data_IF_346276311998
#
_entry.id   IF_346276311998
#
_cell.length_a   1.000
_cell.length_b   1.000
_cell.length_c   1.000
_cell.angle_alpha   90.00
_cell.angle_beta   90.00
_cell.angle_gamma   90.00
#
_symmetry.space_group_name_H-M   'P 1'
#
loop_
_entity.id
_entity.type
_entity.pdbx_description
1 polymer ?
#
# COMPACT_ATOMS: atom_id res chain seq x y z
N UNK A 1 -18.52 12.51 42.56
CA UNK A 1 -18.44 14.38 42.29
C UNK A 1 -16.82 14.33 42.51
N UNK A 2 -15.77 14.42 41.44
CA UNK A 2 -16.46 14.49 40.12
C UNK A 2 -15.67 14.21 39.06
N UNK A 3 -15.59 13.40 38.20
CA UNK A 3 -15.17 12.95 36.54
C UNK A 3 -14.20 13.17 36.85
N UNK A 4 -13.00 14.33 36.85
CA UNK A 4 -12.23 15.19 36.55
C UNK A 4 -10.26 14.37 36.27
N UNK A 5 -10.60 13.38 36.27
CA UNK A 5 -9.06 12.43 36.31
C UNK A 5 -8.80 12.19 34.32
N UNK A 6 -9.63 11.83 33.74
CA UNK A 6 -9.85 11.78 32.49
C UNK A 6 -9.05 13.41 31.99
N UNK A 7 -9.46 14.41 32.30
CA UNK A 7 -9.90 15.26 31.34
C UNK A 7 -8.27 16.60 31.85
N UNK A 8 -7.39 16.11 33.02
CA UNK A 8 -6.58 17.11 33.20
C UNK A 8 -5.19 16.58 32.60
N UNK A 9 -5.18 15.16 31.88
CA UNK A 9 -4.39 14.43 30.71
C UNK A 9 -4.28 15.16 29.49
N UNK A 10 -6.08 15.56 29.39
CA UNK A 10 -6.44 16.00 27.98
C UNK A 10 -5.63 17.55 27.21
N UNK A 11 -4.74 18.16 27.69
CA UNK A 11 -4.11 19.12 27.22
C UNK A 11 -2.69 19.22 27.59
N UNK A 12 -2.61 17.84 27.99
CA UNK A 12 -0.72 17.80 28.41
C UNK A 12 -0.53 16.45 27.07
N UNK A 13 -1.21 16.21 26.45
CA UNK A 13 -1.30 15.18 25.54
C UNK A 13 -0.35 15.80 23.57
N UNK A 14 0.91 15.17 23.75
CA UNK A 14 1.00 15.76 22.39
C UNK A 14 0.65 15.17 21.46
N UNK A 15 -0.41 15.50 20.67
CA UNK A 15 -1.22 14.42 19.91
C UNK A 15 -0.56 14.47 17.96
N UNK A 16 0.85 14.95 17.87
CA UNK A 16 1.37 14.67 17.42
C UNK A 16 2.38 13.61 17.34
N UNK A 17 3.47 13.89 18.54
CA UNK A 17 4.01 12.48 18.84
C UNK A 17 3.49 11.40 19.00
N UNK A 18 2.17 11.26 19.36
CA UNK A 18 1.36 9.77 20.03
C UNK A 18 0.70 9.70 18.49
N UNK A 19 0.98 10.43 17.58
CA UNK A 19 0.49 9.85 16.17
C UNK A 19 1.56 9.42 15.08
N UNK A 20 2.75 9.94 15.48
CA UNK A 20 3.66 9.56 14.87
C UNK A 20 4.54 8.48 15.68
N UNK A 21 4.84 7.96 17.12
CA UNK A 21 5.44 7.78 17.60
C UNK A 21 4.76 6.37 18.37
N UNK A 22 3.63 6.44 18.55
CA UNK A 22 2.87 4.97 19.25
C UNK A 22 2.10 4.20 18.35
N UNK A 23 1.95 3.11 18.74
CA UNK A 23 0.76 1.91 17.98
C UNK A 23 -0.23 2.19 18.50
N UNK A 24 -1.40 2.79 17.40
CA UNK A 24 -2.97 3.19 18.25
C UNK A 24 -3.79 1.74 17.64
N UNK A 25 -4.67 1.53 18.23
CA UNK A 25 -5.77 0.66 17.65
C UNK A 25 -6.72 2.03 16.88
N UNK A 26 -7.20 1.24 16.01
CA UNK A 26 -8.37 2.27 15.03
C UNK A 26 -9.17 2.58 15.80
N UNK A 27 -9.90 1.67 16.95
CA UNK A 27 -10.80 2.35 18.28
C UNK A 27 -10.45 3.67 19.05
N UNK A 28 -9.05 3.42 18.62
CA UNK A 28 -8.49 4.66 19.63
C UNK A 28 -8.74 5.79 18.77
N UNK A 29 -8.15 5.66 17.57
CA UNK A 29 -8.18 6.36 16.53
C UNK A 29 -9.42 7.37 15.78
N UNK A 30 -10.79 6.14 15.98
CA UNK A 30 -12.02 6.29 15.75
C UNK A 30 -11.83 7.54 17.24
N UNK A 31 -12.19 7.15 18.15
CA UNK A 31 -12.66 7.73 19.26
C UNK A 31 -12.36 9.27 19.61
N UNK A 32 -10.58 9.63 18.73
CA UNK A 32 -9.76 11.01 18.83
C UNK A 32 -9.55 11.15 17.53
N UNK A 33 -10.45 10.83 16.36
CA UNK A 33 -10.49 11.41 15.03
C UNK A 33 -9.95 12.55 14.95
N UNK A 34 -10.54 13.43 15.51
CA UNK A 34 -10.12 15.24 15.20
C UNK A 34 -9.07 15.56 15.91
N UNK A 35 -8.27 14.97 16.59
CA UNK A 35 -6.85 15.53 17.56
C UNK A 35 -5.84 14.89 16.58
N UNK A 36 -5.64 13.67 16.58
CA UNK A 36 -4.87 12.61 15.65
C UNK A 36 -4.31 13.77 14.65
N UNK A 37 -2.64 13.38 14.32
CA UNK A 37 -2.41 13.66 12.91
C UNK A 37 -2.57 12.40 11.83
N UNK A 38 -3.37 13.08 11.13
CA UNK A 38 -3.71 11.64 10.05
C UNK A 38 -2.90 11.36 9.00
N UNK A 39 -1.79 12.39 8.76
CA UNK A 39 -0.50 11.94 8.37
C UNK A 39 0.61 11.15 9.03
N UNK A 40 0.80 10.81 10.55
CA UNK A 40 1.34 10.01 11.17
C UNK A 40 0.52 8.81 11.31
N UNK A 41 -0.85 8.74 11.25
CA UNK A 41 -1.41 7.46 11.49
C UNK A 41 -1.27 6.80 9.85
N UNK A 42 -1.86 7.23 8.98
CA UNK A 42 -1.78 6.74 7.81
C UNK A 42 -0.07 6.26 7.87
N UNK A 43 0.54 6.61 8.05
CA UNK A 43 2.13 6.50 7.84
C UNK A 43 2.89 5.40 8.82
N UNK A 44 2.64 5.07 10.28
CA UNK A 44 3.04 4.29 10.97
C UNK A 44 2.42 3.63 11.17
N UNK A 45 0.26 3.62 11.15
CA UNK A 45 -0.31 2.88 11.39
C UNK A 45 -0.50 1.36 11.01
N UNK A 46 -0.68 -0.10 11.45
CA UNK A 46 -1.18 -1.08 10.21
C UNK A 46 -3.03 -0.69 10.32
N UNK A 47 -3.21 -0.41 8.69
CA UNK A 47 -4.61 -0.04 9.07
C UNK A 47 -5.49 -0.67 8.24
N UNK A 48 -6.64 -1.33 8.35
CA UNK A 48 -7.82 -2.16 7.74
C UNK A 48 -8.42 -1.04 6.74
N UNK A 49 -8.65 -1.73 5.38
CA UNK A 49 -9.38 -1.12 4.40
C UNK A 49 -10.65 -0.73 4.86
N UNK A 50 -11.36 -1.46 5.88
CA UNK A 50 -12.19 -0.99 6.38
C UNK A 50 -12.49 0.62 7.20
N UNK A 51 -11.32 0.74 7.96
CA UNK A 51 -11.61 1.86 8.33
C UNK A 51 -10.53 2.85 7.33
N UNK A 52 -9.96 2.40 6.44
CA UNK A 52 -9.44 3.17 5.42
C UNK A 52 -10.70 3.99 4.45
N UNK A 53 -11.71 3.40 4.28
CA UNK A 53 -12.54 3.86 4.07
C UNK A 53 -13.28 4.60 4.30
N UNK A 54 -13.99 4.08 6.11
CA UNK A 54 -14.40 5.25 7.15
C UNK A 54 -13.92 6.66 6.53
N UNK A 55 -12.61 6.75 6.64
CA UNK A 55 -11.68 7.97 6.68
C UNK A 55 -11.17 8.61 5.64
N UNK A 56 -11.64 7.71 4.43
CA UNK A 56 -11.01 8.44 2.99
C UNK A 56 -10.81 9.59 2.84
N UNK A 57 -11.36 10.65 3.61
CA UNK A 57 -11.69 11.99 3.27
C UNK A 57 -10.01 12.42 4.00
N UNK A 58 -9.50 11.85 5.03
CA UNK A 58 -8.72 12.38 5.93
C UNK A 58 -7.33 11.61 5.66
N UNK A 59 -7.21 10.58 5.77
CA UNK A 59 -5.99 9.84 5.48
C UNK A 59 -5.08 10.00 4.30
N UNK A 60 -3.58 10.50 4.58
CA UNK A 60 -3.25 10.86 3.33
C UNK A 60 -2.77 9.24 2.52
N UNK A 61 -3.23 9.64 1.64
CA UNK A 61 -3.26 8.50 0.42
C UNK A 61 -1.83 7.92 -0.17
N UNK A 62 -0.57 8.96 -0.03
CA UNK A 62 0.72 8.31 -0.65
C UNK A 62 1.08 7.20 0.73
N UNK A 63 1.10 7.90 1.70
CA UNK A 63 1.51 6.85 2.60
C UNK A 63 0.53 6.08 3.15
N UNK A 64 -0.74 5.75 2.62
CA UNK A 64 -1.55 4.49 2.34
C UNK A 64 -0.76 3.74 1.21
N UNK A 65 -0.28 4.62 0.02
CA UNK A 65 -0.62 3.50 -1.05
C UNK A 65 1.07 2.94 -0.35
N UNK A 66 1.91 3.64 -0.30
CA UNK A 66 2.94 2.93 0.28
C UNK A 66 3.57 1.91 2.19
N UNK A 67 2.73 2.53 2.87
CA UNK A 67 2.79 1.29 3.82
C UNK A 67 1.93 0.67 4.29
N UNK A 68 0.77 0.59 3.81
CA UNK A 68 -0.34 -0.68 3.58
C UNK A 68 -0.27 -1.73 2.77
N UNK A 69 -0.63 -2.90 2.78
CA UNK A 69 -0.99 -4.15 1.90
C UNK A 69 -2.64 -3.88 1.17
N UNK A 70 -2.81 -3.89 0.09
CA UNK A 70 -4.10 -3.27 -0.40
C UNK A 70 -4.23 -4.40 -1.11
N UNK A 71 -5.57 -4.99 -0.88
CA UNK A 71 -6.17 -5.53 -2.71
C UNK A 71 -6.61 -4.91 -3.77
N UNK A 72 -6.67 -5.27 -4.94
CA UNK A 72 -7.21 -4.98 -5.92
C UNK A 72 -8.16 -4.71 -5.93
N UNK A 73 -9.06 -5.02 -5.27
CA UNK A 73 -10.67 -4.75 -5.08
C UNK A 73 -11.00 -3.19 -4.67
N UNK A 74 -9.98 -2.79 -3.44
CA UNK A 74 -9.91 -2.15 -2.68
C UNK A 74 -8.96 -0.39 -3.96
N UNK A 75 -7.75 -1.05 -4.45
CA UNK A 75 -7.41 -0.34 -5.31
C UNK A 75 -8.42 0.10 -6.63
N UNK A 76 -8.84 -0.41 -7.10
CA UNK A 76 -10.21 -0.69 -7.74
C UNK A 76 -11.21 0.64 -7.29
N UNK A 77 -11.46 0.29 -6.27
CA UNK A 77 -12.34 0.90 -5.35
C UNK A 77 -12.19 2.53 -5.47
N UNK A 78 -10.74 3.11 -4.83
CA UNK A 78 -10.03 4.02 -4.76
C UNK A 78 -9.05 4.64 -5.82
N UNK A 79 -9.22 3.92 -7.28
CA UNK A 79 -8.14 4.20 -8.37
C UNK A 79 -8.16 5.33 -8.71
N UNK A 80 -8.98 6.52 -8.09
CA UNK A 80 -8.58 7.97 -8.12
C UNK A 80 -7.81 8.96 -7.20
N UNK A 81 -7.62 8.30 -6.51
CA UNK A 81 -6.93 8.50 -4.90
C UNK A 81 -5.27 8.29 -4.48
N UNK A 82 -5.36 6.63 -5.22
CA UNK A 82 -4.13 5.96 -4.66
C UNK A 82 -3.16 6.46 -5.82
N UNK A 83 -1.80 6.09 -4.54
CA UNK A 83 -0.21 6.51 -5.46
C UNK A 83 -0.09 5.28 -6.79
N UNK A 84 -0.57 5.72 -7.78
CA UNK A 84 -0.24 4.45 -9.38
C UNK A 84 1.62 4.11 -8.68
N UNK A 85 2.02 5.20 -8.44
CA UNK A 85 3.92 4.52 -8.96
C UNK A 85 3.99 3.98 -7.42
N UNK A 86 3.43 4.06 -6.38
CA UNK A 86 3.31 3.35 -5.32
C UNK A 86 2.99 1.87 -4.84
N UNK A 87 1.66 2.12 -6.24
CA UNK A 87 0.63 0.91 -5.90
C UNK A 87 1.83 0.17 -7.35
N UNK A 88 2.30 0.38 -8.03
CA UNK A 88 2.50 -0.37 -9.23
C UNK A 88 4.25 -1.05 -8.53
N UNK A 89 4.69 -0.59 -7.59
CA UNK A 89 6.15 -0.57 -7.41
C UNK A 89 5.67 -1.63 -5.94
N UNK A 90 5.11 -1.12 -4.89
CA UNK A 90 4.94 -1.93 -3.60
C UNK A 90 3.95 -3.12 -3.68
N UNK A 91 2.62 -3.34 -4.21
CA UNK A 91 1.62 -3.89 -4.01
C UNK A 91 2.43 -5.11 -5.25
N UNK A 92 1.09 -6.39 -4.61
CA UNK A 92 1.79 -7.53 -5.76
C UNK A 92 -0.06 -7.23 -6.32
N UNK A 93 0.51 -7.04 -7.72
CA UNK A 93 -0.62 -7.52 -8.70
C UNK A 93 -0.90 -8.32 -9.85
N UNK A 94 -2.37 -8.70 -9.74
CA UNK A 94 -2.45 -9.78 -10.84
C UNK A 94 -1.84 -9.52 -12.22
N UNK A 95 -2.25 -10.05 -13.38
CA UNK A 95 -1.41 -9.82 -14.68
C UNK A 95 -3.40 -8.69 -15.02
N UNK A 96 -4.71 -9.51 -14.55
CA UNK A 96 -5.83 -9.26 -15.34
C UNK A 96 -5.87 -7.78 -14.78
N UNK A 97 -5.28 -6.97 -13.77
CA UNK A 97 -4.99 -6.09 -12.56
C UNK A 97 -4.27 -4.80 -13.80
N UNK A 98 -3.30 -5.12 -14.20
CA UNK A 98 -2.56 -5.00 -14.93
C UNK A 98 -2.90 -4.26 -15.74
N UNK A 99 -3.31 -5.28 -16.84
CA UNK A 99 -4.88 -4.89 -17.89
C UNK A 99 -5.31 -4.10 -17.94
N UNK A 100 -6.70 -4.09 -16.58
CA UNK A 100 -7.96 -2.91 -16.43
C UNK A 100 -7.02 -1.64 -16.60
N UNK A 101 -5.80 -1.57 -16.04
CA UNK A 101 -4.71 -0.33 -15.57
C UNK A 101 -3.80 -0.24 -16.04
N UNK A 102 -3.90 -0.40 -17.52
CA UNK A 102 -2.49 -0.25 -18.23
C UNK A 102 -2.29 1.04 -18.22
N UNK A 103 -3.05 1.83 -18.32
CA UNK A 103 -2.84 3.64 -18.58
C UNK A 103 -2.58 5.04 -17.55
N UNK A 104 -2.84 3.97 -16.19
CA UNK A 104 -2.99 4.38 -15.33
C UNK A 104 -0.94 3.59 -14.20
N UNK A 105 -1.22 2.46 -14.06
CA UNK A 105 0.13 1.57 -13.72
C UNK A 105 1.47 1.95 -14.40
N UNK A 106 2.60 2.30 -13.57
CA UNK A 106 4.00 2.35 -13.78
C UNK A 106 4.74 1.39 -14.68
N UNK A 107 4.77 1.23 -15.74
CA UNK A 107 5.85 0.31 -16.40
C UNK A 107 6.58 0.37 -15.99
N UNK A 108 7.52 1.19 -15.72
CA UNK A 108 8.88 1.05 -15.40
C UNK A 108 8.96 0.04 -14.41
N UNK A 109 8.20 0.71 -13.43
CA UNK A 109 7.79 -0.04 -11.79
C UNK A 109 7.07 -1.62 -12.12
N UNK A 110 5.97 -1.64 -13.47
CA UNK A 110 5.77 -2.79 -13.04
C UNK A 110 7.00 -4.16 -14.23
N UNK A 111 7.44 -3.83 -14.55
CA UNK A 111 8.70 -4.01 -14.99
C UNK A 111 9.42 -4.93 -14.46
N UNK A 112 10.10 -3.81 -13.27
CA UNK A 112 11.25 -4.08 -12.22
C UNK A 112 10.54 -4.74 -11.13
N UNK A 113 9.54 -4.67 -10.52
CA UNK A 113 8.87 -5.27 -9.36
C UNK A 113 8.20 -6.47 -9.55
N UNK A 114 7.28 -6.40 -10.67
CA UNK A 114 5.62 -7.53 -11.00
C UNK A 114 6.81 -8.74 -11.32
N UNK A 115 6.05 -10.04 -11.12
CA UNK A 115 6.17 -11.51 -11.47
C UNK A 115 5.16 -11.28 -12.77
N UNK A 116 6.13 -11.22 -13.90
CA UNK A 116 5.35 -10.92 -15.42
C UNK A 116 5.29 -12.15 -16.06
N UNK A 117 4.18 -13.26 -16.61
CA UNK A 117 4.43 -14.25 -17.49
C UNK A 117 5.30 -13.84 -19.18
N UNK A 118 5.50 -14.41 -19.73
CA UNK A 118 6.38 -14.60 -20.86
C UNK A 118 4.82 -14.18 -21.57
N UNK A 119 3.88 -14.29 -21.89
CA UNK A 119 2.78 -14.16 -22.77
C UNK A 119 1.97 -12.89 -22.63
N UNK A 120 2.10 -12.41 -21.09
CA UNK A 120 1.86 -11.02 -20.90
C UNK A 120 2.83 -9.79 -21.02
N UNK A 121 4.11 -10.19 -21.04
CA UNK A 121 5.64 -9.69 -22.18
C UNK A 121 5.44 -9.47 -23.07
N UNK A 122 4.51 -9.81 -23.61
CA UNK A 122 4.11 -10.26 -25.03
C UNK A 122 3.40 -9.49 -25.52
N UNK A 123 2.52 -9.66 -25.19
CA UNK A 123 1.00 -8.62 -25.47
C UNK A 123 1.50 -7.28 -25.16
N UNK A 124 2.16 -6.91 -23.97
CA UNK A 124 2.35 -5.28 -23.45
C UNK A 124 3.85 -4.92 -24.25
N UNK A 125 4.68 -5.54 -25.54
CA UNK A 125 6.35 -5.58 -25.47
C UNK A 125 6.74 -4.22 -25.36
N UNK A 126 5.38 -2.99 -26.03
CA UNK A 126 5.70 -1.47 -26.25
C UNK A 126 5.54 -0.71 -25.38
N UNK A 127 5.19 -1.58 -23.95
CA UNK A 127 5.12 -0.65 -22.54
C UNK A 127 5.99 -1.11 -21.67
N UNK A 128 6.21 -2.52 -21.80
CA UNK A 128 7.28 -2.91 -20.63
C UNK A 128 8.84 -2.46 -20.89
N UNK A 129 9.76 -2.30 -19.88
CA UNK A 129 10.87 -1.61 -19.73
C UNK A 129 12.08 -3.21 -20.08
N UNK A 130 12.14 -3.27 -21.48
CA UNK A 130 12.89 -4.76 -21.45
C UNK A 130 14.34 -4.85 -20.80
N UNK A 131 14.94 -3.42 -20.27
CA UNK A 131 15.85 -3.29 -19.67
C UNK A 131 15.87 -4.34 -18.30
N UNK A 132 14.58 -3.73 -17.64
CA UNK A 132 14.21 -4.32 -16.12
C UNK A 132 13.61 -6.18 -16.38
N UNK A 133 13.31 -6.16 -17.47
CA UNK A 133 13.00 -7.51 -17.79
C UNK A 133 13.86 -8.72 -17.93
N UNK A 134 14.66 -7.70 -18.79
CA UNK A 134 16.44 -8.53 -18.75
C UNK A 134 16.66 -8.91 -17.55
N UNK A 135 16.97 -7.86 -16.69
CA UNK A 135 17.91 -8.36 -15.28
C UNK A 135 17.01 -8.68 -14.45
N UNK A 136 15.58 -8.96 -14.41
CA UNK A 136 15.08 -9.25 -13.11
C UNK A 136 13.78 -10.27 -13.43
N UNK A 137 13.47 -10.68 -14.41
CA UNK A 137 12.47 -11.96 -14.85
C UNK A 137 13.72 -13.22 -15.44
N UNK A 138 14.28 -13.25 -16.16
CA UNK A 138 14.97 -14.10 -16.16
C UNK A 138 15.53 -15.33 -15.15
N UNK A 139 15.72 -14.26 -14.06
CA UNK A 139 16.08 -14.90 -12.83
C UNK A 139 15.26 -16.11 -12.01
N UNK A 140 13.78 -15.91 -12.52
CA UNK A 140 12.70 -16.39 -11.85
C UNK A 140 12.45 -18.23 -12.45
N UNK A 141 13.01 -18.04 -13.38
CA UNK A 141 13.10 -19.84 -14.22
C UNK A 141 14.28 -20.51 -13.32
N UNK A 142 15.33 -20.01 -12.75
CA UNK A 142 16.32 -20.84 -12.20
C UNK A 142 16.00 -21.31 -11.03
N UNK A 143 15.09 -20.74 -10.20
CA UNK A 143 15.01 -21.32 -8.55
C UNK A 143 13.96 -22.67 -8.64
N UNK A 144 12.75 -22.35 -9.35
CA UNK A 144 12.01 -23.59 -9.90
C UNK A 144 12.59 -25.05 -10.30
N UNK A 145 13.65 -24.80 -10.56
CA UNK A 145 14.52 -25.98 -11.16
C UNK A 145 15.12 -26.57 -10.56
N UNK A 146 15.86 -25.97 -8.80
CA UNK A 146 16.92 -26.64 -7.80
C UNK A 146 15.91 -27.46 -6.92
N UNK A 147 15.19 -27.02 -7.00
CA UNK A 147 13.63 -28.00 -6.15
C UNK A 147 13.45 -29.18 -6.11
N UNK A 148 13.31 -29.69 -7.47
CA UNK A 148 13.11 -31.56 -8.24
C UNK A 148 14.08 -32.16 -8.16
N UNK A 149 15.16 -31.95 -7.50
CA UNK A 149 16.32 -32.67 -7.78
C UNK A 149 16.72 -33.35 -6.62
N UNK A 150 15.96 -32.98 -5.31
CA UNK A 150 16.53 -33.37 -4.14
C UNK A 150 15.56 -34.33 -3.05
N UNK A 151 14.61 -35.20 -3.23
CA UNK A 151 13.72 -36.20 -2.50
C UNK A 151 14.30 -37.72 -3.60
#
# INVERSE_FOLDING_TARGET
MSELQPMIIKDKVDWEDISWYQELSEDFIREFQDKVDWKGISKNQKLSEEFIREFQDKVDWEDISINQELSEEFIREFQDRVDWGQISQGQTLSEDFIREFEDKVYWGKISEYQKLSKDFIREFQDKVYWGYISEFQDKIDEDEDECEFSS
#
